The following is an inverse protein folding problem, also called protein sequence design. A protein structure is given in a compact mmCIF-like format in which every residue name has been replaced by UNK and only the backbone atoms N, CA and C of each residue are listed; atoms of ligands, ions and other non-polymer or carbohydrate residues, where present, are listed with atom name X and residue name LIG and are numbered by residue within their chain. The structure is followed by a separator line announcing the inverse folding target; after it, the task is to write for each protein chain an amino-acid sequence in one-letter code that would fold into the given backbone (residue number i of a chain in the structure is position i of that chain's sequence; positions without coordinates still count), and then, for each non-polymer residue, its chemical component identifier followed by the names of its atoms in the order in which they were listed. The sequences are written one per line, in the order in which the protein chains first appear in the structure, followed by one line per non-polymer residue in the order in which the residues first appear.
data_IF_461449139483
#
_entry.id   IF_461449139483
#
_cell.length_a   1.000
_cell.length_b   1.000
_cell.length_c   1.000
_cell.angle_alpha   90.00
_cell.angle_beta   90.00
_cell.angle_gamma   90.00
#
_symmetry.space_group_name_H-M   'P 1'
#
loop_
_entity.id
_entity.type
_entity.pdbx_description
1 polymer ?
#
# COMPACT_ATOMS: atom_id res chain seq x y z
N UNK A 1 -18.87 16.13 -17.89
CA UNK A 1 -18.10 16.80 -16.73
C UNK A 1 -17.46 15.93 -16.05
N UNK A 2 -16.04 16.42 -15.83
CA UNK A 2 -15.31 16.25 -15.14
C UNK A 2 -15.06 15.80 -13.90
N UNK A 3 -14.80 14.55 -13.38
CA UNK A 3 -15.02 14.46 -11.58
C UNK A 3 -13.60 14.66 -11.23
N UNK A 4 -13.51 15.70 -10.45
CA UNK A 4 -12.20 16.49 -9.84
C UNK A 4 -12.00 16.33 -8.42
N UNK A 5 -10.38 15.59 -8.64
CA UNK A 5 -9.85 15.48 -7.14
C UNK A 5 -8.80 16.31 -6.45
N UNK A 6 -8.81 16.97 -5.31
CA UNK A 6 -8.54 18.05 -4.80
C UNK A 6 -8.19 19.27 -5.97
N UNK A 7 -8.98 19.91 -5.98
CA UNK A 7 -8.81 21.03 -6.78
C UNK A 7 -8.22 22.43 -5.84
N UNK A 8 -7.34 23.39 -6.24
CA UNK A 8 -6.36 24.20 -5.66
C UNK A 8 -6.62 25.31 -6.65
N UNK A 9 -6.72 26.70 -6.04
CA UNK A 9 -6.47 27.59 -6.78
C UNK A 9 -5.66 27.67 -8.11
N UNK A 10 -4.31 27.07 -7.62
CA UNK A 10 -3.13 26.79 -8.94
C UNK A 10 -3.77 25.80 -9.68
N UNK A 11 -4.44 24.82 -9.38
CA UNK A 11 -4.65 23.66 -10.20
C UNK A 11 -6.38 23.30 -10.04
N UNK A 12 -7.20 24.25 -11.03
CA UNK A 12 -8.76 24.18 -10.68
C UNK A 12 -8.78 23.06 -11.24
N UNK A 13 -7.93 21.91 -12.40
CA UNK A 13 -8.36 20.93 -12.69
C UNK A 13 -7.97 19.17 -11.89
N UNK A 14 -8.05 19.92 -10.42
CA UNK A 14 -7.07 18.56 -9.27
C UNK A 14 -5.67 18.10 -9.09
N UNK A 15 -5.90 17.40 -8.78
CA UNK A 15 -4.39 16.86 -8.75
C UNK A 15 -4.48 15.15 -8.63
N UNK A 16 -3.78 14.45 -9.06
CA UNK A 16 -3.98 12.43 -9.20
C UNK A 16 -3.69 12.37 -7.61
N UNK A 17 -4.43 11.29 -7.23
CA UNK A 17 -4.60 10.83 -6.04
C UNK A 17 -3.32 9.64 -6.15
N UNK A 18 -2.46 9.51 -7.07
CA UNK A 18 -1.80 8.71 -7.08
C UNK A 18 -0.22 9.90 -7.13
N UNK A 19 0.42 9.96 -6.12
CA UNK A 19 1.32 10.92 -6.23
C UNK A 19 2.66 10.67 -6.44
N UNK A 20 3.80 11.83 -7.17
CA UNK A 20 4.46 11.21 -7.55
C UNK A 20 5.63 10.48 -6.98
N UNK A 21 5.67 10.77 -5.48
CA UNK A 21 6.64 9.75 -4.49
C UNK A 21 5.78 8.62 -4.23
N UNK A 22 4.53 8.35 -4.09
CA UNK A 22 4.03 6.87 -4.54
C UNK A 22 4.83 5.59 -5.60
N UNK A 23 4.38 7.06 -6.66
CA UNK A 23 5.08 5.87 -8.15
C UNK A 23 6.85 5.49 -7.76
N UNK A 24 7.31 6.44 -6.93
CA UNK A 24 9.25 6.94 -6.77
C UNK A 24 9.00 5.26 -5.68
N UNK A 25 8.33 5.21 -4.75
CA UNK A 25 8.35 4.31 -3.87
C UNK A 25 8.67 2.87 -4.30
N UNK A 26 7.15 2.64 -5.11
CA UNK A 26 6.15 1.42 -6.04
C UNK A 26 7.88 1.25 -6.89
N UNK A 27 8.06 1.81 -7.83
CA UNK A 27 9.03 1.65 -9.21
C UNK A 27 10.65 1.22 -8.11
N UNK A 28 11.09 2.18 -7.18
CA UNK A 28 11.79 1.44 -5.82
C UNK A 28 11.58 0.36 -5.42
N UNK A 29 10.51 0.11 -4.96
CA UNK A 29 10.28 -1.25 -4.39
C UNK A 29 10.56 -2.88 -5.17
N UNK A 30 9.91 -2.27 -6.34
CA UNK A 30 10.03 -3.27 -7.29
C UNK A 30 11.78 -3.82 -7.71
N UNK A 31 12.92 -2.34 -8.24
CA UNK A 31 14.19 -2.48 -8.47
C UNK A 31 14.53 -3.40 -6.96
N UNK A 32 14.67 -3.40 -6.15
CA UNK A 32 15.27 -4.21 -5.02
C UNK A 32 14.87 -5.22 -4.68
N UNK A 33 13.82 -6.13 -5.07
CA UNK A 33 13.05 -6.71 -5.20
C UNK A 33 13.77 -7.84 -6.18
N UNK A 34 13.93 -6.94 -7.88
CA UNK A 34 15.08 -7.60 -8.69
C UNK A 34 16.15 -7.32 -8.31
N UNK A 35 16.99 -6.77 -7.58
CA UNK A 35 18.00 -7.28 -7.18
C UNK A 35 18.32 -7.97 -6.61
N UNK A 36 17.06 -8.28 -5.53
CA UNK A 36 17.01 -9.51 -4.36
C UNK A 36 17.43 -10.69 -5.43
N UNK A 37 16.17 -11.17 -6.01
CA UNK A 37 16.33 -12.08 -7.31
C UNK A 37 17.47 -12.49 -8.15
N UNK A 38 18.19 -11.42 -8.69
CA UNK A 38 19.54 -11.15 -9.45
C UNK A 38 20.55 -12.03 -7.99
N UNK A 39 20.39 -11.02 -7.09
CA UNK A 39 21.90 -11.81 -6.12
C UNK A 39 21.41 -13.16 -5.08
N UNK A 40 19.99 -13.46 -5.44
CA UNK A 40 20.16 -14.83 -4.82
C UNK A 40 20.50 -15.71 -5.64
N UNK A 41 20.43 -15.28 -7.20
CA UNK A 41 20.59 -16.73 -8.23
C UNK A 41 22.14 -16.11 -8.47
N UNK A 42 22.75 -15.22 -8.27
CA UNK A 42 24.58 -15.38 -7.92
C UNK A 42 25.07 -16.07 -7.02
N UNK A 43 24.62 -16.33 -5.70
CA UNK A 43 24.96 -16.58 -4.69
C UNK A 43 24.30 -18.39 -4.54
N UNK A 44 23.61 -18.78 -5.57
CA UNK A 44 23.18 -19.93 -5.53
C UNK A 44 24.38 -20.96 -6.60
N UNK A 45 25.56 -20.12 -6.62
CA UNK A 45 26.60 -20.11 -7.81
C UNK A 45 28.11 -19.93 -6.60
N UNK A 46 28.16 -20.55 -5.57
CA UNK A 46 29.37 -20.29 -4.83
C UNK A 46 30.82 -20.32 -5.21
N UNK A 47 31.13 -19.07 -5.47
CA UNK A 47 32.82 -18.80 -5.56
C UNK A 47 33.85 -19.36 -4.63
N UNK A 48 34.40 -20.22 -5.27
CA UNK A 48 35.59 -21.11 -4.52
C UNK A 48 37.05 -20.16 -4.94
N UNK A 49 37.84 -20.23 -3.83
CA UNK A 49 39.18 -19.58 -4.44
C UNK A 49 39.69 -20.78 -3.91
N UNK A 50 41.41 -20.91 -4.59
CA UNK A 50 42.31 -22.06 -3.66
C UNK A 50 43.88 -20.76 -3.36
N UNK A 51 43.66 -21.13 -2.08
CA UNK A 51 45.38 -20.62 -2.01
C UNK A 51 46.79 -21.51 -1.64
N UNK A 52 47.62 -21.22 -2.32
CA UNK A 52 48.82 -22.50 -2.20
C UNK A 52 48.73 -23.24 -3.56
N UNK A 53 48.83 -22.98 -4.80
CA UNK A 53 49.30 -24.17 -5.68
C UNK A 53 50.44 -23.93 -5.87
N UNK A 54 51.25 -24.87 -6.00
CA UNK A 54 52.30 -25.19 -6.80
C UNK A 54 52.88 -24.08 -8.11
N UNK A 55 54.24 -23.62 -8.15
CA UNK A 55 54.48 -22.95 -9.40
C UNK A 55 54.34 -23.55 -10.70
N UNK A 56 54.26 -25.12 -10.36
CA UNK A 56 54.52 -26.21 -11.81
C UNK A 56 52.48 -26.77 -11.84
N UNK A 57 52.34 -26.72 -10.87
CA UNK A 57 50.58 -26.85 -11.11
C UNK A 57 50.08 -26.35 -13.00
N UNK A 58 49.31 -27.12 -13.56
CA UNK A 58 49.05 -26.91 -15.03
C UNK A 58 47.66 -25.71 -14.70
N UNK A 59 47.51 -24.71 -15.41
CA UNK A 59 46.72 -23.54 -15.68
C UNK A 59 45.37 -24.53 -16.04
N UNK A 60 44.59 -24.74 -14.70
CA UNK A 60 43.51 -25.24 -14.82
C UNK A 60 42.47 -24.43 -15.45
N UNK A 61 41.41 -25.53 -16.98
CA UNK A 61 40.79 -24.62 -17.20
C UNK A 61 39.39 -24.23 -16.65
N UNK A 62 39.28 -22.44 -16.30
CA UNK A 62 38.25 -21.70 -15.34
C UNK A 62 36.57 -22.43 -15.12
N UNK A 63 36.64 -23.36 -16.14
CA UNK A 63 34.88 -23.96 -16.43
C UNK A 63 34.96 -25.89 -15.93
N UNK A 64 36.20 -26.06 -16.27
CA UNK A 64 36.19 -27.28 -15.26
C UNK A 64 36.63 -27.51 -13.88
N UNK A 65 36.58 -26.93 -13.38
CA UNK A 65 36.91 -26.41 -11.92
C UNK A 65 35.51 -26.47 -11.25
N UNK A 66 35.21 -25.52 -11.76
CA UNK A 66 33.25 -25.11 -10.56
C UNK A 66 32.50 -26.28 -10.41
N UNK A 67 32.65 -27.39 -11.28
CA UNK A 67 31.60 -28.55 -10.92
C UNK A 67 31.90 -30.11 -10.51
N UNK A 68 33.35 -29.97 -10.94
CA UNK A 68 33.86 -31.54 -10.33
C UNK A 68 35.19 -31.68 -10.26
N UNK A 69 35.91 -30.35 -10.07
CA UNK A 69 37.68 -30.94 -10.38
C UNK A 69 38.28 -30.86 -8.79
N UNK A 70 37.50 -30.25 -7.57
CA UNK A 70 37.77 -29.77 -6.95
C UNK A 70 38.00 -31.10 -5.82
N UNK A 71 37.39 -32.29 -5.44
CA UNK A 71 37.14 -33.37 -4.61
C UNK A 71 38.37 -34.10 -4.26
N UNK A 72 39.52 -33.95 -5.17
CA UNK A 72 41.03 -34.53 -4.19
C UNK A 72 42.01 -33.67 -4.63
N UNK A 73 42.67 -32.55 -3.83
CA UNK A 73 43.98 -32.36 -3.47
C UNK A 73 44.43 -32.77 -2.65
N UNK A 74 45.96 -33.92 -2.89
CA UNK A 74 46.53 -34.71 -2.32
C UNK A 74 47.42 -33.93 -1.26
N UNK A 75 48.06 -34.36 -0.50
CA UNK A 75 49.21 -33.44 0.44
C UNK A 75 50.48 -33.50 -0.27
N UNK A 76 51.09 -32.69 -0.68
CA UNK A 76 52.33 -32.91 -1.06
C UNK A 76 53.77 -33.76 0.01
N UNK A 77 55.03 -34.04 -0.33
CA UNK A 77 55.52 -34.52 0.53
C UNK A 77 56.06 -34.00 1.35
N UNK A 78 56.05 -32.44 1.22
CA UNK A 78 56.54 -31.56 2.51
C UNK A 78 55.24 -31.18 3.90
N UNK A 79 53.98 -32.01 3.28
CA UNK A 79 53.16 -31.80 4.38
C UNK A 79 52.21 -30.36 4.24
N UNK A 80 51.98 -29.62 3.58
CA UNK A 80 51.63 -28.35 2.71
C UNK A 80 50.23 -28.91 2.58
N UNK A 81 48.99 -28.31 2.57
CA UNK A 81 47.96 -28.31 1.39
C UNK A 81 47.23 -27.53 1.05
N UNK A 82 46.53 -27.40 -0.09
CA UNK A 82 46.17 -26.43 -0.30
C UNK A 82 44.69 -26.00 0.06
N UNK A 83 44.79 -24.70 1.27
CA UNK A 83 43.12 -24.68 1.52
C UNK A 83 42.68 -23.84 0.53
N UNK A 84 41.03 -24.84 0.66
CA UNK A 84 39.96 -24.22 -0.19
C UNK A 84 39.34 -23.11 0.99
N UNK A 85 39.31 -21.81 0.56
CA UNK A 85 38.60 -21.07 1.13
C UNK A 85 36.90 -20.67 0.15
N UNK A 86 35.79 -20.12 0.84
CA UNK A 86 34.42 -19.61 -0.11
C UNK A 86 34.87 -17.98 0.22
N UNK A 87 34.02 -17.62 -0.52
CA UNK A 87 33.91 -15.99 -0.62
C UNK A 87 32.95 -16.14 0.68
N UNK A 88 33.16 -15.39 1.45
CA UNK A 88 31.67 -15.06 2.25
C UNK A 88 30.54 -14.53 1.61
N UNK A 89 29.04 -15.52 1.60
CA UNK A 89 28.09 -14.97 1.40
C UNK A 89 27.36 -13.72 1.85
N UNK A 90 27.32 -12.56 0.98
CA UNK A 90 26.50 -11.42 1.42
C UNK A 90 25.09 -12.01 2.44
N UNK A 91 24.63 -11.23 3.13
CA UNK A 91 23.02 -11.37 3.31
C UNK A 91 22.61 -10.58 2.93
N UNK A 92 21.10 -11.79 3.05
CA UNK A 92 20.10 -11.05 1.80
C UNK A 92 19.29 -9.60 2.57
N UNK A 93 19.41 -9.45 4.39
CA UNK A 93 19.06 -8.30 5.13
C UNK A 93 18.83 -7.35 4.31
N UNK A 94 19.55 -6.55 3.76
CA UNK A 94 20.06 -5.20 3.51
C UNK A 94 18.59 -5.41 2.69
N UNK A 95 18.48 -6.05 1.97
CA UNK A 95 17.33 -5.80 0.51
C UNK A 95 15.58 -5.97 1.21
N UNK A 96 15.52 -6.51 2.45
CA UNK A 96 14.20 -6.54 3.25
C UNK A 96 14.06 -5.48 3.81
N UNK A 97 15.47 -5.34 5.20
CA UNK A 97 15.26 -3.59 5.29
C UNK A 97 14.62 -2.64 4.63
N UNK A 98 15.51 -2.30 3.20
CA UNK A 98 15.42 -1.73 2.39
C UNK A 98 14.00 -1.36 1.78
N UNK A 99 13.08 -2.52 1.72
CA UNK A 99 12.04 -2.43 1.39
C UNK A 99 11.16 -1.97 2.13
N UNK A 100 11.37 -2.69 3.88
CA UNK A 100 10.44 -2.04 4.88
C UNK A 100 10.50 -0.66 5.04
N UNK A 101 11.81 0.37 4.67
CA UNK A 101 11.80 1.37 4.68
C UNK A 101 11.45 2.42 3.56
N UNK A 102 11.12 1.74 1.92
CA UNK A 102 10.00 2.10 1.08
C UNK A 102 8.78 1.98 1.46
N UNK A 103 8.29 0.82 2.12
CA UNK A 103 6.67 0.29 2.19
C UNK A 103 6.57 1.64 3.51
N UNK A 104 7.70 2.25 4.30
CA UNK A 104 7.06 3.11 5.77
C UNK A 104 6.90 4.81 4.66
N UNK A 105 7.42 4.67 3.91
CA UNK A 105 7.25 5.70 3.23
C UNK A 105 6.85 6.13 2.45
N UNK A 106 5.88 4.78 1.52
CA UNK A 106 4.42 4.77 1.00
C UNK A 106 3.39 4.84 1.65
N UNK A 107 3.60 3.95 2.77
CA UNK A 107 2.64 4.22 4.25
C UNK A 107 2.33 5.81 4.60
N UNK A 108 3.54 6.47 4.60
CA UNK A 108 3.50 7.87 5.11
C UNK A 108 2.59 8.61 4.21
N UNK A 109 2.71 8.84 2.74
CA UNK A 109 2.14 9.66 1.63
C UNK A 109 0.31 9.07 1.71
N UNK A 110 0.48 7.86 1.61
CA UNK A 110 -1.00 6.99 1.20
C UNK A 110 -2.18 7.59 2.33
N UNK A 111 -1.51 7.29 3.73
CA UNK A 111 -2.43 7.36 4.56
C UNK A 111 -2.75 6.28 5.07
N UNK A 112 -1.93 5.20 4.42
CA UNK A 112 -1.77 3.52 4.91
C UNK A 112 -0.72 3.35 6.24
N UNK A 113 -1.15 1.93 7.11
CA UNK A 113 -0.04 1.52 7.97
C UNK A 113 0.92 0.70 7.10
N UNK A 114 1.87 0.11 8.03
CA UNK A 114 2.93 -0.88 7.81
C UNK A 114 2.44 -1.95 8.02
N UNK A 115 1.19 -2.14 8.65
CA UNK A 115 0.38 -3.84 8.57
C UNK A 115 -0.43 -3.68 7.68
N UNK A 116 -0.93 -2.68 7.06
CA UNK A 116 -2.06 -2.90 5.55
C UNK A 116 -0.80 -3.15 4.68
N UNK A 117 0.40 -3.14 4.79
CA UNK A 117 1.38 -3.31 3.86
C UNK A 117 2.31 -4.35 3.59
N UNK A 118 1.72 -5.47 4.67
CA UNK A 118 1.89 -7.14 4.72
C UNK A 118 3.31 -6.99 6.61
N UNK A 119 3.72 -5.51 6.57
CA UNK A 119 4.85 -5.75 7.11
C UNK A 119 4.07 -5.82 8.85
N UNK A 120 3.31 -6.98 9.06
CA UNK A 120 2.90 -7.02 10.36
C UNK A 120 3.67 -6.87 11.87
N UNK A 121 3.51 -6.00 12.59
CA UNK A 121 4.12 -5.85 14.04
C UNK A 121 3.77 -6.69 14.80
N UNK A 122 4.47 -7.42 15.69
CA UNK A 122 4.10 -8.09 16.62
C UNK A 122 3.17 -7.90 17.93
N UNK A 123 3.19 -7.00 17.43
CA UNK A 123 1.63 -6.47 18.89
C UNK A 123 0.12 -6.18 18.46
N UNK A 124 -0.95 -6.88 18.76
CA UNK A 124 -1.88 -7.16 18.39
C UNK A 124 -2.70 -5.49 18.41
N UNK A 125 -2.74 -4.54 17.39
CA UNK A 125 -3.23 -3.55 17.57
C UNK A 125 -4.81 -3.54 18.46
N UNK A 126 -5.25 -2.68 19.19
CA UNK A 126 -6.49 -2.22 19.62
C UNK A 126 -7.50 -1.64 18.65
N UNK A 127 -8.75 -1.97 18.73
CA UNK A 127 -9.43 -1.65 17.91
C UNK A 127 -9.30 -0.06 17.75
N UNK A 128 -9.27 0.84 18.96
CA UNK A 128 -9.40 2.34 18.85
C UNK A 128 -8.12 2.31 18.37
N UNK A 129 -6.89 1.57 18.22
CA UNK A 129 -5.77 2.08 17.62
C UNK A 129 -5.57 1.81 16.23
N UNK A 130 -6.32 0.98 15.74
CA UNK A 130 -6.57 1.06 14.08
C UNK A 130 -7.57 1.95 13.61
N UNK A 131 -8.35 2.44 14.31
CA UNK A 131 -9.51 3.26 14.15
C UNK A 131 -8.51 4.61 13.85
N UNK A 132 -7.41 5.01 14.77
CA UNK A 132 -6.63 6.72 14.74
C UNK A 132 -5.68 5.96 13.86
N UNK A 133 -4.99 4.84 13.33
CA UNK A 133 -3.77 4.68 12.26
C UNK A 133 -5.01 5.21 11.10
N UNK A 134 -6.06 5.30 10.84
CA UNK A 134 -6.50 5.51 9.39
C UNK A 134 -7.13 6.56 9.68
N UNK A 135 -7.15 7.10 10.86
CA UNK A 135 -8.25 8.69 10.92
C UNK A 135 -7.74 9.35 9.38
N UNK A 136 -6.10 9.64 9.28
CA UNK A 136 -5.95 10.19 7.74
C UNK A 136 -6.43 9.97 6.76
N UNK A 137 -6.18 8.60 6.53
CA UNK A 137 -7.17 8.10 5.33
C UNK A 137 -8.65 8.40 5.26
N UNK A 138 -9.59 8.41 6.09
CA UNK A 138 -10.77 8.70 6.82
C UNK A 138 -10.73 10.25 6.32
N UNK A 139 -10.19 11.32 6.64
CA UNK A 139 -10.22 12.53 6.26
C UNK A 139 -9.86 12.42 4.36
N UNK A 140 -8.77 12.01 4.51
CA UNK A 140 -8.33 12.19 3.12
C UNK A 140 -9.94 11.21 1.95
N UNK A 141 -10.12 10.36 2.30
CA UNK A 141 -11.45 10.25 1.43
C UNK A 141 -13.06 11.10 1.95
N UNK A 142 -13.13 11.47 2.88
CA UNK A 142 -14.54 12.63 3.36
C UNK A 142 -13.78 13.84 1.91
N UNK A 143 -12.69 14.27 1.79
CA UNK A 143 -12.82 15.16 1.49
C UNK A 143 -12.52 15.00 -0.23
N UNK A 144 -12.30 13.40 -0.64
CA UNK A 144 -12.44 13.19 -2.16
C UNK A 144 -14.10 13.15 -2.01
N UNK A 145 -14.96 12.46 -1.09
CA UNK A 145 -16.86 12.84 -1.37
C UNK A 145 -17.00 14.12 -1.89
N UNK A 146 -16.48 15.19 -0.59
CA UNK A 146 -16.73 16.31 -1.25
C UNK A 146 -16.76 16.95 -2.57
N UNK A 147 -15.05 16.66 -3.13
CA UNK A 147 -14.66 17.18 -4.33
C UNK A 147 -16.10 16.55 -5.40
N UNK A 148 -15.88 15.06 -5.63
CA UNK A 148 -16.70 14.19 -6.14
C UNK A 148 -18.27 14.32 -6.04
N UNK A 149 -18.93 15.05 -5.16
CA UNK A 149 -19.94 14.85 -4.82
C UNK A 149 -20.46 16.20 -5.86
N UNK A 150 -20.27 17.53 -5.90
CA UNK A 150 -19.96 18.36 -6.50
C UNK A 150 -19.79 17.86 -8.33
N UNK A 151 -19.17 16.92 -8.59
CA UNK A 151 -18.73 16.19 -10.06
C UNK A 151 -20.19 15.21 -10.35
N UNK A 152 -20.03 14.80 -9.46
CA UNK A 152 -21.29 14.03 -9.73
C UNK A 152 -22.65 14.42 -10.01
N UNK A 153 -22.96 15.56 -8.97
CA UNK A 153 -24.11 16.04 -9.30
C UNK A 153 -24.04 17.03 -10.88
N UNK A 154 -23.04 17.54 -11.04
CA UNK A 154 -22.79 18.29 -12.00
C UNK A 154 -23.29 17.56 -13.44
N UNK A 155 -22.72 16.50 -13.51
CA UNK A 155 -22.99 14.80 -14.49
C UNK A 155 -24.53 14.96 -14.05
N UNK A 156 -24.91 14.38 -13.09
CA UNK A 156 -26.50 14.36 -13.05
C UNK A 156 -27.29 15.78 -13.55
N UNK A 157 -27.11 16.65 -13.42
CA UNK A 157 -27.53 18.17 -13.89
C UNK A 157 -27.59 18.07 -15.50
N UNK A 158 -26.16 17.60 -16.16
CA UNK A 158 -25.83 17.60 -17.53
C UNK A 158 -27.32 15.87 -18.17
N UNK A 159 -27.17 15.15 -17.53
CA UNK A 159 -27.95 14.08 -17.46
C UNK A 159 -29.70 14.77 -17.79
N UNK A 160 -29.69 14.98 -16.91
CA UNK A 160 -31.15 15.36 -16.67
C UNK A 160 -32.02 16.39 -18.05
N UNK A 161 -30.71 17.47 -18.24
CA UNK A 161 -31.45 18.44 -19.31
C UNK A 161 -31.55 17.86 -20.58
N UNK A 162 -30.22 17.12 -20.90
CA UNK A 162 -30.58 15.71 -21.99
C UNK A 162 -31.88 15.01 -21.84
N UNK A 163 -32.09 14.32 -20.83
CA UNK A 163 -33.35 13.24 -20.66
C UNK A 163 -34.47 14.20 -21.18
N UNK A 164 -34.83 15.21 -20.87
CA UNK A 164 -36.24 15.95 -20.45
C UNK A 164 -35.86 17.25 -21.93
N UNK A 165 -34.73 17.05 -22.47
CA UNK A 165 -34.53 18.27 -23.54
C UNK A 165 -35.13 19.40 -22.77
N UNK A 166 -34.82 19.65 -21.84
CA UNK A 166 -34.95 21.16 -21.46
C UNK A 166 -34.08 21.67 -20.27
N UNK A 167 -33.95 23.06 -20.34
CA UNK A 167 -32.55 23.70 -20.13
C UNK A 167 -32.89 24.10 -18.51
N UNK A 168 -32.60 23.02 -17.64
CA UNK A 168 -32.77 23.72 -15.96
C UNK A 168 -31.83 24.58 -15.56
N UNK A 169 -32.87 25.41 -15.00
CA UNK A 169 -31.70 26.37 -13.98
C UNK A 169 -30.78 25.79 -13.09
N UNK A 170 -29.59 26.30 -12.90
CA UNK A 170 -28.59 25.75 -12.07
C UNK A 170 -28.88 26.18 -10.68
N UNK A 171 -29.88 27.07 -10.63
CA UNK A 171 -30.65 27.50 -9.11
C UNK A 171 -31.27 26.34 -8.39
N UNK A 172 -32.20 25.10 -8.95
CA UNK A 172 -32.84 24.31 -8.60
C UNK A 172 -31.69 23.15 -8.42
N UNK A 173 -31.02 22.95 -8.86
CA UNK A 173 -29.88 22.34 -8.22
C UNK A 173 -29.11 22.21 -6.86
N UNK A 174 -29.54 23.61 -6.38
CA UNK A 174 -28.96 23.69 -5.04
C UNK A 174 -29.95 23.20 -3.99
N UNK A 175 -30.92 22.52 -4.26
CA UNK A 175 -31.81 21.26 -3.43
C UNK A 175 -31.48 19.92 -3.52
N UNK A 176 -30.75 19.73 -4.59
CA UNK A 176 -30.19 18.41 -4.35
C UNK A 176 -28.97 18.22 -3.63
N UNK A 177 -29.08 17.35 -2.81
CA UNK A 177 -27.58 17.18 -2.33
C UNK A 177 -27.04 15.46 -2.06
N UNK A 178 -25.49 15.37 -2.83
CA UNK A 178 -25.38 13.98 -2.96
C UNK A 178 -25.06 13.37 -1.31
N UNK A 179 -25.48 12.63 -1.68
CA UNK A 179 -25.31 11.65 -0.73
C UNK A 179 -24.47 10.49 -0.68
N UNK A 180 -23.69 10.07 0.84
CA UNK A 180 -22.72 8.83 0.50
C UNK A 180 -22.86 7.98 1.89
N UNK A 181 -22.35 6.59 1.48
CA UNK A 181 -22.26 5.78 2.31
C UNK A 181 -21.06 6.27 3.50
N UNK A 182 -21.34 5.77 4.84
CA UNK A 182 -20.03 6.15 5.56
C UNK A 182 -18.86 5.61 4.80
N UNK A 183 -17.88 5.96 5.18
CA UNK A 183 -16.36 6.12 4.42
C UNK A 183 -16.09 4.06 5.43
N UNK A 184 -16.56 4.38 6.50
CA UNK A 184 -15.95 3.01 7.22
C UNK A 184 -17.37 2.55 7.75
N UNK A 185 -17.79 1.68 7.66
CA UNK A 185 -18.72 0.67 8.29
C UNK A 185 -18.49 0.52 9.62
N UNK A 186 -19.79 1.47 10.57
CA UNK A 186 -19.90 1.12 12.18
C UNK A 186 -19.53 0.17 12.90
N UNK A 187 -18.79 -0.19 13.14
CA UNK A 187 -17.83 -1.60 14.12
C UNK A 187 -19.65 -1.39 15.27
N UNK A 188 -19.91 -3.14 15.66
CA UNK A 188 -20.90 -3.11 16.47
C UNK A 188 -20.87 -2.17 18.29
N UNK A 189 -20.03 -1.75 18.12
CA UNK A 189 -19.54 -1.09 19.41
C UNK A 189 -20.51 0.39 18.92
N UNK A 190 -19.37 0.96 18.11
CA UNK A 190 -20.41 2.33 17.34
C UNK A 190 -21.91 2.33 16.93
N UNK A 191 -21.94 0.85 16.51
CA UNK A 191 -23.42 1.02 16.64
C UNK A 191 -24.65 0.75 17.49
N UNK A 192 -24.14 0.34 18.89
CA UNK A 192 -24.58 0.46 20.17
C UNK A 192 -24.68 1.99 20.61
N UNK A 193 -23.42 2.64 20.59
CA UNK A 193 -23.29 4.01 20.78
C UNK A 193 -24.32 5.08 19.91
N UNK A 194 -24.43 4.51 18.55
CA UNK A 194 -25.40 5.32 17.30
C UNK A 194 -26.80 5.03 17.61
N UNK A 195 -26.95 3.96 18.47
CA UNK A 195 -28.34 3.56 18.81
C UNK A 195 -29.08 4.22 20.31
N UNK A 196 -28.08 4.41 21.12
CA UNK A 196 -28.31 5.14 22.12
C UNK A 196 -28.52 6.64 21.92
N UNK A 197 -27.95 7.01 21.12
CA UNK A 197 -27.44 8.59 21.04
C UNK A 197 -29.04 8.72 20.31
N UNK A 198 -29.33 7.87 19.30
CA UNK A 198 -30.58 7.92 18.01
C UNK A 198 -31.64 7.71 19.05
N UNK A 199 -32.32 6.80 20.19
CA UNK A 199 -32.64 6.75 20.88
C UNK A 199 -33.24 8.09 21.68
N UNK A 200 -31.80 8.67 22.55
CA UNK A 200 -31.85 9.77 22.85
C UNK A 200 -32.88 11.29 22.40
N UNK A 201 -32.10 11.39 20.79
CA UNK A 201 -32.36 12.38 20.20
C UNK A 201 -33.71 12.50 19.56
N UNK A 202 -34.48 11.08 19.75
CA UNK A 202 -35.51 10.65 19.08
C UNK A 202 -36.64 10.89 20.32
N UNK A 203 -36.21 10.75 21.31
CA UNK A 203 -36.96 11.62 22.97
C UNK A 203 -36.88 12.96 22.72
N UNK A 204 -35.52 13.71 22.05
CA UNK A 204 -35.79 14.94 22.61
C UNK A 204 -37.07 15.60 21.05
N UNK A 205 -36.39 15.33 19.78
CA UNK A 205 -36.97 15.52 18.83
C UNK A 205 -37.98 14.09 18.01
N UNK A 206 -39.24 13.93 18.28
CA UNK A 206 -39.82 12.92 17.76
C UNK A 206 -39.79 13.16 16.15
N UNK A 207 -39.89 11.76 15.89
CA UNK A 207 -39.59 11.11 14.42
C UNK A 207 -38.20 12.10 13.75
N UNK A 208 -37.04 12.55 14.60
CA UNK A 208 -35.87 12.88 13.86
C UNK A 208 -34.65 11.63 13.01
N UNK A 209 -34.99 10.17 14.44
CA UNK A 209 -34.60 9.26 13.29
C UNK A 209 -35.65 8.27 12.79
N UNK A 210 -36.40 7.68 11.39
CA UNK A 210 -36.78 6.96 11.45
C UNK A 210 -36.00 5.41 10.45
N UNK A 211 -36.66 4.14 10.14
CA UNK A 211 -35.84 3.22 10.02
C UNK A 211 -34.87 3.48 8.47
N UNK A 212 -35.45 4.01 7.39
CA UNK A 212 -34.29 4.64 6.44
C UNK A 212 -33.63 5.29 6.65
N UNK A 213 -33.75 6.56 8.01
CA UNK A 213 -32.49 6.95 7.80
C UNK A 213 -31.57 6.53 8.95
N UNK A 214 -31.63 5.37 9.50
CA UNK A 214 -31.11 4.71 10.54
C UNK A 214 -30.26 3.88 9.47
N UNK A 215 -30.85 3.17 8.62
CA UNK A 215 -30.02 2.99 7.72
C UNK A 215 -28.79 3.53 7.09
N UNK A 216 -29.44 4.27 6.47
CA UNK A 216 -28.55 5.07 5.90
C UNK A 216 -27.49 6.14 6.49
N UNK A 217 -27.26 6.18 7.93
CA UNK A 217 -25.96 6.53 8.77
C UNK A 217 -25.48 5.49 8.93
N UNK A 218 -25.42 4.23 9.24
CA UNK A 218 -25.00 3.23 9.92
C UNK A 218 -24.55 2.37 8.71
N UNK A 219 -25.05 2.49 7.58
CA UNK A 219 -24.45 1.42 6.25
C UNK A 219 -25.75 0.49 6.47
N UNK A 220 -26.28 0.19 7.15
CA UNK A 220 -26.91 -1.47 7.70
C UNK A 220 -28.17 -1.71 6.94
N UNK A 221 -27.99 -2.68 5.41
CA UNK A 221 -29.66 -2.75 4.88
C UNK A 221 -30.12 -3.60 6.10
N UNK A 222 -31.60 -2.77 6.04
CA UNK A 222 -32.79 -3.53 6.51
C UNK A 222 -33.34 -4.49 5.55
N UNK A 223 -33.04 -5.82 5.10
CA UNK A 223 -33.46 -7.09 4.86
C UNK A 223 -34.81 -7.10 5.86
#
# INVERSE_FOLDING_TARGET
MPIIHRPDAVRPFGRSRITRPSIYFQQHAKRTLERADITAEFYSFPQKYIVGLSQDAEPMEKWKATISSFLQFTKDSDGDSPKLGQFTQPSMSPFTEQLRTLASGFAGETGLTLDDLGFVTDNPSSAEAIKASHETLRIAARKAQRCFGSGFLNVGYVARCIEDNYPYLRNQFYQTKAKWYPVFEPDVATLSGIGDAAIKINQAIPEYFDKDNLSELTGINHE
#
